data_IF_189694811786
#
_entry.id   IF_189694811786
#
_cell.length_a   1.000
_cell.length_b   1.000
_cell.length_c   1.000
_cell.angle_alpha   90.00
_cell.angle_beta   90.00
_cell.angle_gamma   90.00
#
_symmetry.space_group_name_H-M   'P 1'
#
loop_
_entity.id
_entity.type
_entity.pdbx_description
1 polymer ?
#
# COMPACT_ATOMS: atom_id res chain seq x y z
N UNK A 1 9.68 16.71 4.42
CA UNK A 1 10.17 15.33 4.60
C UNK A 1 10.31 14.71 5.92
N UNK A 2 9.18 13.93 6.22
CA UNK A 2 9.34 13.00 7.86
C UNK A 2 8.99 11.86 7.71
N UNK A 3 9.41 10.61 8.75
CA UNK A 3 9.23 9.46 9.41
C UNK A 3 8.85 9.71 10.85
N UNK A 4 7.86 8.40 10.69
CA UNK A 4 7.15 8.00 12.14
C UNK A 4 5.85 6.60 12.07
N UNK A 5 5.59 6.94 13.23
CA UNK A 5 4.68 5.64 12.96
C UNK A 5 3.03 6.06 13.87
N UNK A 6 2.25 5.74 12.32
CA UNK A 6 0.88 5.66 12.38
C UNK A 6 0.06 4.59 13.69
N UNK A 7 -0.11 4.79 14.56
CA UNK A 7 -0.85 4.07 15.74
C UNK A 7 -1.88 3.04 15.28
N UNK A 8 -1.73 1.93 15.28
CA UNK A 8 -3.01 0.72 14.96
C UNK A 8 -3.66 0.68 16.65
N UNK A 9 -5.19 0.28 16.52
CA UNK A 9 -6.05 0.97 17.63
C UNK A 9 -6.09 -0.78 18.54
N UNK A 10 -5.30 -0.51 19.83
CA UNK A 10 -5.43 -1.71 20.58
C UNK A 10 -4.06 -2.42 20.05
N UNK A 11 -2.56 -1.52 19.32
CA UNK A 11 -1.54 -2.53 18.98
C UNK A 11 -0.70 -1.86 20.12
N UNK A 12 0.87 -2.46 20.48
CA UNK A 12 1.98 -1.91 21.04
C UNK A 12 2.66 -1.64 19.96
N UNK A 13 2.33 -1.19 18.62
CA UNK A 13 3.19 -0.92 17.18
C UNK A 13 2.10 0.06 16.73
N UNK A 14 2.80 0.72 15.55
CA UNK A 14 2.56 1.03 14.20
C UNK A 14 2.74 1.11 12.97
N UNK A 15 2.40 1.31 12.03
CA UNK A 15 2.71 1.20 10.79
C UNK A 15 3.78 2.10 10.71
N UNK A 16 4.69 1.84 9.95
CA UNK A 16 5.98 2.84 9.70
C UNK A 16 5.72 3.13 8.15
N UNK A 17 5.85 4.76 8.18
CA UNK A 17 5.39 5.65 7.48
C UNK A 17 6.16 7.22 6.69
N UNK A 18 6.01 6.98 5.69
CA UNK A 18 7.31 8.55 5.57
C UNK A 18 5.69 9.31 5.09
N UNK A 19 6.24 10.52 5.40
CA UNK A 19 5.99 11.96 4.71
C UNK A 19 6.27 12.68 3.80
N UNK A 20 6.08 13.19 2.51
CA UNK A 20 6.97 13.80 1.85
C UNK A 20 6.11 14.93 1.13
N UNK A 21 6.33 15.95 1.66
CA UNK A 21 5.22 17.12 1.22
C UNK A 21 5.99 18.24 0.35
N UNK A 22 5.73 17.97 -1.04
CA UNK A 22 6.56 19.14 -2.21
C UNK A 22 6.40 20.15 -1.86
N UNK A 23 7.13 21.10 -2.26
CA UNK A 23 7.16 22.61 -2.39
C UNK A 23 6.45 23.61 -2.99
N UNK A 24 5.30 22.67 -4.18
CA UNK A 24 4.29 23.06 -4.51
C UNK A 24 2.80 22.28 -4.01
N UNK A 25 1.91 23.15 -4.09
CA UNK A 25 0.44 22.37 -4.06
C UNK A 25 0.38 21.50 -5.00
N UNK A 26 -0.64 20.30 -4.92
CA UNK A 26 -0.81 19.29 -5.89
C UNK A 26 -1.52 18.05 -5.19
N UNK A 27 -1.78 17.43 -5.97
CA UNK A 27 -2.72 16.31 -5.10
C UNK A 27 -1.49 15.08 -4.39
N UNK A 28 -2.11 14.45 -3.42
CA UNK A 28 -1.48 13.52 -2.75
C UNK A 28 -1.38 12.44 -2.99
N UNK A 29 -0.26 11.30 -3.07
CA UNK A 29 -0.41 9.76 -3.45
C UNK A 29 -0.03 9.15 -2.46
N UNK A 30 -0.79 8.17 -1.93
CA UNK A 30 -0.67 7.49 -1.48
C UNK A 30 0.47 5.80 -2.23
N UNK A 31 1.39 5.60 -1.53
CA UNK A 31 2.09 4.67 -1.65
C UNK A 31 1.82 3.33 -0.78
N UNK A 32 1.29 1.80 -0.59
CA UNK A 32 2.57 1.13 0.13
C UNK A 32 3.08 -0.18 -0.38
N UNK A 33 4.09 -0.60 0.35
CA UNK A 33 4.19 -1.93 0.13
C UNK A 33 3.94 -2.72 1.64
N UNK A 34 4.06 -4.27 1.22
CA UNK A 34 4.66 -5.47 2.24
C UNK A 34 2.87 -5.52 2.98
N UNK A 35 1.96 -5.33 2.36
CA UNK A 35 0.51 -5.69 2.75
C UNK A 35 0.70 -7.43 2.83
N UNK A 36 1.91 -7.99 2.16
CA UNK A 36 2.00 -9.23 2.05
C UNK A 36 3.75 -9.39 2.22
N UNK A 37 3.98 -9.84 3.48
CA UNK A 37 5.04 -9.33 4.15
C UNK A 37 6.28 -10.25 3.58
N UNK A 38 6.11 -11.17 2.50
CA UNK A 38 7.68 -12.06 2.18
C UNK A 38 7.32 -11.34 0.65
N UNK A 39 6.58 -10.24 -0.09
CA UNK A 39 6.87 -10.06 -1.06
C UNK A 39 7.94 -8.18 -0.96
N UNK A 40 9.65 -9.12 -0.85
CA UNK A 40 10.30 -8.25 -0.31
C UNK A 40 10.74 -6.62 -1.40
N UNK A 41 10.63 -7.30 -2.38
CA UNK A 41 10.83 -6.10 -3.48
C UNK A 41 10.04 -4.88 -3.54
N UNK A 42 8.73 -5.46 -3.39
CA UNK A 42 7.42 -4.35 -3.21
C UNK A 42 8.16 -3.49 -2.07
N UNK A 43 8.47 -4.16 -0.42
CA UNK A 43 8.85 -3.29 0.40
C UNK A 43 10.11 -2.43 0.40
N UNK A 44 10.80 -3.34 -0.36
CA UNK A 44 12.31 -2.44 -0.61
C UNK A 44 12.25 -1.29 -1.54
N UNK A 45 11.37 -1.20 -2.83
CA UNK A 45 10.75 -0.29 -3.39
C UNK A 45 9.87 0.88 -2.42
N UNK A 46 9.23 0.63 -1.84
CA UNK A 46 8.47 1.45 -0.95
C UNK A 46 9.35 2.17 -0.12
N UNK A 47 10.70 1.44 0.66
CA UNK A 47 11.92 2.28 1.21
C UNK A 47 12.76 3.27 0.79
N UNK A 48 12.87 2.66 -0.43
CA UNK A 48 14.05 3.49 -1.73
C UNK A 48 13.06 4.71 -2.17
N UNK A 49 11.90 4.63 -2.52
CA UNK A 49 10.85 5.44 -2.97
C UNK A 49 10.95 6.58 -1.51
N UNK A 50 10.74 6.19 -0.47
CA UNK A 50 10.87 7.20 0.94
C UNK A 50 12.25 7.71 1.81
N UNK A 51 13.14 7.05 0.49
CA UNK A 51 14.53 7.57 0.99
C UNK A 51 14.84 9.04 0.26
N UNK A 52 15.10 8.24 -1.58
CA UNK A 52 15.10 9.20 -2.23
C UNK A 52 14.65 10.43 -3.04
N UNK A 53 13.21 10.13 -2.96
CA UNK A 53 12.43 11.17 -3.06
C UNK A 53 12.34 12.46 -2.75
N UNK A 54 13.21 13.94 -3.23
CA UNK A 54 13.24 15.01 -2.91
C UNK A 54 11.88 16.02 -2.98
N UNK A 55 11.42 16.35 -1.74
CA UNK A 55 10.78 17.15 -1.69
C UNK A 55 10.27 18.04 -2.67
N UNK A 56 12.07 18.88 -3.04
CA UNK A 56 11.84 20.11 -4.03
C UNK A 56 11.57 19.74 -5.24
N UNK A 57 11.32 18.64 -5.82
CA UNK A 57 11.22 17.80 -7.49
C UNK A 57 9.76 17.55 -7.27
N UNK A 58 8.76 17.59 -6.35
CA UNK A 58 7.35 17.16 -6.06
C UNK A 58 6.60 18.25 -6.08
N UNK A 59 5.42 18.00 -6.68
CA UNK A 59 4.35 19.21 -6.73
C UNK A 59 3.09 18.27 -5.88
N UNK A 60 2.58 18.86 -4.82
CA UNK A 60 1.84 17.81 -3.87
C UNK A 60 2.12 16.87 -3.09
N UNK A 61 2.00 16.05 -2.56
CA UNK A 61 2.16 15.04 -1.29
C UNK A 61 2.53 13.48 -1.72
N UNK A 62 3.28 12.68 -1.11
CA UNK A 62 3.36 11.55 -0.72
C UNK A 62 3.60 10.86 0.12
N UNK A 63 2.43 9.88 0.65
CA UNK A 63 2.74 9.15 1.55
C UNK A 63 3.15 7.71 1.32
N UNK A 64 4.05 7.72 2.21
CA UNK A 64 4.96 6.21 1.76
C UNK A 64 4.34 5.07 3.04
N UNK A 65 3.35 3.83 3.15
CA UNK A 65 3.43 3.29 4.01
C UNK A 65 4.47 2.23 3.55
N UNK A 66 6.09 2.02 4.45
CA UNK A 66 6.97 1.58 4.17
C UNK A 66 6.86 -0.16 4.13
N UNK A 67 5.55 -0.61 5.33
CA UNK A 67 5.38 -1.94 5.34
C UNK A 67 4.62 -2.33 6.24
N UNK A 68 3.46 -2.50 5.72
CA UNK A 68 1.99 -2.49 6.16
C UNK A 68 1.94 -3.99 7.25
N UNK A 69 2.15 -4.77 6.76
CA UNK A 69 2.10 -6.37 7.94
C UNK A 69 3.62 -6.34 8.95
N UNK A 70 4.03 -5.59 9.38
CA UNK A 70 4.96 -5.98 10.05
C UNK A 70 5.60 -6.81 10.96
N UNK A 71 4.32 -6.80 11.64
CA UNK A 71 4.81 -8.55 12.41
C UNK A 71 4.94 -9.60 11.79
N UNK A 72 4.12 -9.73 10.62
CA UNK A 72 4.09 -10.86 9.59
C UNK A 72 5.82 -10.81 8.88
N UNK A 73 6.88 -9.54 8.43
CA UNK A 73 7.66 -9.72 8.28
C UNK A 73 8.95 -10.12 9.11
N UNK A 74 8.68 -9.31 10.66
CA UNK A 74 9.23 -10.13 11.61
C UNK A 74 9.38 -11.44 12.03
N UNK A 75 8.11 -12.12 12.09
CA UNK A 75 7.95 -13.67 11.68
C UNK A 75 7.98 -14.27 10.57
N UNK A 76 8.24 -13.81 9.22
CA UNK A 76 8.52 -14.13 8.36
C UNK A 76 7.23 -15.28 8.09
N UNK A 77 6.52 -15.02 8.39
CA UNK A 77 5.21 -15.61 7.77
C UNK A 77 4.72 -15.69 6.20
N UNK A 78 5.42 -15.35 5.80
CA UNK A 78 4.85 -15.31 4.29
C UNK A 78 3.88 -14.18 3.99
N UNK A 79 2.76 -15.04 3.59
CA UNK A 79 1.62 -13.30 3.60
C UNK A 79 1.04 -13.09 4.40
N UNK A 80 0.71 -14.02 5.75
CA UNK A 80 -0.22 -13.54 6.71
C UNK A 80 0.48 -12.65 7.83
N UNK A 81 -0.43 -12.56 8.68
CA UNK A 81 0.04 -11.19 9.46
C UNK A 81 0.01 -12.93 11.31
N UNK A 82 0.97 -12.53 11.67
CA UNK A 82 1.37 -13.16 12.55
C UNK A 82 0.85 -13.46 13.74
N UNK A 83 -0.75 -12.58 14.27
CA UNK A 83 -1.17 -13.11 15.46
C UNK A 83 -2.52 -13.29 15.28
N UNK A 84 -2.83 -13.57 13.92
CA UNK A 84 -3.81 -14.23 13.81
C UNK A 84 -4.50 -14.42 12.23
N UNK A 85 -3.05 -14.87 12.02
CA UNK A 85 -2.61 -16.30 10.61
C UNK A 85 -3.87 -15.66 9.35
N UNK A 86 -3.94 -14.40 9.16
CA UNK A 86 -5.12 -14.01 8.03
C UNK A 86 -4.13 -13.45 7.16
N UNK A 87 -4.83 -13.58 6.34
CA UNK A 87 -4.21 -12.59 4.96
C UNK A 87 -4.69 -11.09 4.62
N UNK A 88 -3.75 -10.58 5.13
CA UNK A 88 -3.87 -8.85 5.36
C UNK A 88 -4.84 -8.49 4.08
N UNK A 89 -4.62 -8.77 2.82
CA UNK A 89 -5.44 -8.30 1.28
C UNK A 89 -6.54 -8.96 1.40
N UNK A 90 -7.05 -9.78 2.51
CA UNK A 90 -8.10 -10.37 2.59
C UNK A 90 -9.51 -9.70 3.77
N UNK A 91 -8.73 -8.78 4.09
CA UNK A 91 -9.67 -8.45 5.46
C UNK A 91 -10.36 -6.62 5.27
N UNK A 92 -9.72 -6.23 4.36
CA UNK A 92 -10.05 -4.57 4.04
C UNK A 92 -12.01 -4.69 3.83
N UNK A 93 -12.59 -3.90 4.40
CA UNK A 93 -11.99 -2.43 4.73
C UNK A 93 -11.51 -2.36 6.65
N UNK A 94 -11.45 -3.90 6.65
CA UNK A 94 -11.32 -4.03 7.91
C UNK A 94 -11.92 -3.38 9.69
N UNK A 95 -12.10 -4.00 10.56
CA UNK A 95 -12.71 -3.46 11.83
C UNK A 95 -11.98 -3.18 12.83
N UNK A 96 -12.57 -1.90 13.89
CA UNK A 96 -11.73 -1.32 14.86
C UNK A 96 -11.71 -2.48 15.93
N UNK A 97 -12.55 -3.39 15.62
CA UNK A 97 -13.48 -4.18 17.33
C UNK A 97 -12.86 -5.45 17.02
N UNK A 98 -12.02 -5.85 15.27
CA UNK A 98 -11.64 -6.90 14.89
C UNK A 98 -10.25 -7.69 15.44
N UNK A 99 -9.49 -8.69 14.85
CA UNK A 99 -8.63 -9.01 14.89
C UNK A 99 -7.27 -8.05 14.84
N UNK A 100 -5.81 -8.21 14.75
CA UNK A 100 -5.23 -6.99 14.84
C UNK A 100 -4.98 -7.11 12.48
N UNK A 101 -5.16 -7.94 12.17
CA UNK A 101 -5.35 -7.56 10.59
C UNK A 101 -5.91 -7.31 10.14
N UNK A 102 -7.50 -6.73 10.96
CA UNK A 102 -8.86 -6.20 10.93
C UNK A 102 -8.61 -4.61 11.36
N UNK A 103 -8.01 -4.12 12.27
CA UNK A 103 -7.67 -3.51 12.75
C UNK A 103 -6.58 -2.33 12.04
N UNK A 104 -5.22 -3.35 11.46
CA UNK A 104 -4.60 -2.67 10.46
C UNK A 104 -5.55 -2.08 9.43
N UNK A 105 -5.67 -2.69 8.97
CA UNK A 105 -6.93 -2.48 7.33
C UNK A 105 -8.04 -1.58 8.15
N UNK A 106 -8.66 -1.50 9.05
CA UNK A 106 -9.14 -0.32 9.48
C UNK A 106 -9.07 0.98 9.54
N UNK A 107 -7.05 0.80 10.18
CA UNK A 107 -6.49 2.23 10.37
C UNK A 107 -5.80 2.75 8.81
N UNK A 108 -5.71 2.08 8.08
CA UNK A 108 -5.14 2.20 6.52
C UNK A 108 -6.45 2.56 5.89
N UNK A 109 -7.25 2.07 5.71
CA UNK A 109 -9.09 2.78 5.47
C UNK A 109 -9.41 4.42 6.37
N UNK A 110 -9.02 4.66 6.92
CA UNK A 110 -9.45 5.80 7.92
C UNK A 110 -8.57 6.79 7.79
N UNK A 111 -7.25 6.48 8.15
CA UNK A 111 -6.35 7.51 8.08
C UNK A 111 -5.29 7.41 6.72
N UNK A 112 -5.54 7.09 5.84
CA UNK A 112 -4.62 7.40 5.00
C UNK A 112 -5.55 7.56 3.68
N UNK A 113 -6.45 6.66 3.20
CA UNK A 113 -7.68 6.62 1.98
C UNK A 113 -8.08 8.40 2.30
N UNK A 114 -8.71 8.79 3.21
CA UNK A 114 -9.11 9.96 3.00
C UNK A 114 -8.18 10.54 2.96
N UNK A 115 -7.11 11.05 2.89
CA UNK A 115 -5.76 12.24 2.37
C UNK A 115 -5.18 11.92 0.66
N UNK A 116 -5.54 10.75 0.67
CA UNK A 116 -4.93 10.63 -0.73
C UNK A 116 -6.03 10.58 -1.88
N UNK A 117 -5.70 10.82 -3.20
CA UNK A 117 -5.90 11.10 -4.38
C UNK A 117 -5.77 10.27 -5.35
N UNK A 118 -4.62 9.30 -5.11
CA UNK A 118 -4.44 8.30 -5.70
C UNK A 118 -3.76 7.17 -4.70
N UNK A 119 -4.26 5.82 -5.27
CA UNK A 119 -3.32 4.98 -4.64
C UNK A 119 -2.35 4.31 -5.11
N UNK A 120 -1.30 3.48 -4.55
CA UNK A 120 -0.28 2.53 -5.60
C UNK A 120 0.01 1.68 -4.30
N UNK A 121 0.03 0.46 -4.56
CA UNK A 121 -0.01 -1.08 -4.02
C UNK A 121 1.19 -2.15 -4.26
N UNK A 122 2.23 -1.95 -3.50
CA UNK A 122 3.45 -2.40 -4.60
C UNK A 122 3.30 -4.28 -3.95
N UNK A 123 3.04 -5.00 -4.92
CA UNK A 123 3.63 -6.47 -4.44
C UNK A 123 4.23 -6.88 -5.82
N UNK A 124 5.05 -8.29 -5.46
CA UNK A 124 5.77 -8.74 -6.15
C UNK A 124 5.31 -10.38 -6.07
N UNK A 125 6.38 -11.11 -6.42
CA UNK A 125 5.89 -12.81 -5.90
C UNK A 125 6.41 -13.12 -3.95
N UNK A 126 5.65 -13.62 -3.71
CA UNK A 126 6.23 -14.35 -2.47
C UNK A 126 7.53 -14.79 -2.41
N UNK A 127 8.76 -14.42 -1.52
CA UNK A 127 9.27 -15.17 -1.04
C UNK A 127 10.72 -15.14 -2.41
N UNK A 128 10.17 -16.58 -2.86
CA UNK A 128 11.13 -16.78 -4.05
C UNK A 128 10.56 -17.23 -4.95
N UNK A 129 9.22 -16.73 -5.32
CA UNK A 129 8.27 -16.56 -6.60
C UNK A 129 9.05 -15.32 -7.43
N UNK A 130 9.24 -16.17 -8.77
CA UNK A 130 9.52 -15.02 -10.16
C UNK A 130 8.05 -14.48 -11.00
N UNK A 131 7.95 -13.77 -10.58
CA UNK A 131 6.47 -12.70 -11.59
C UNK A 131 7.36 -12.29 -12.44
N UNK A 132 6.16 -12.14 -13.64
CA UNK A 132 6.45 -11.20 -14.81
C UNK A 132 6.05 -9.73 -14.20
N UNK A 133 6.82 -8.77 -14.73
CA UNK A 133 5.99 -7.17 -14.65
C UNK A 133 4.68 -7.27 -15.03
N UNK A 134 3.80 -6.53 -14.08
CA UNK A 134 2.33 -6.32 -14.20
C UNK A 134 1.77 -5.11 -13.41
N UNK A 135 0.66 -4.95 -13.64
CA UNK A 135 0.24 -3.73 -12.80
C UNK A 135 -1.96 -4.02 -12.97
N UNK A 136 -2.03 -4.21 -11.96
CA UNK A 136 -4.04 -4.28 -11.72
C UNK A 136 -4.11 -2.69 -11.65
N UNK A 137 -5.38 -2.80 -13.20
CA UNK A 137 -6.01 -1.46 -12.68
C UNK A 137 -7.74 -1.82 -12.55
N UNK A 138 -8.30 -1.45 -11.83
CA UNK A 138 -9.46 -1.96 -11.10
C UNK A 138 -10.53 -1.71 -12.55
N UNK A 139 -11.28 -2.65 -13.40
CA UNK A 139 -12.43 -2.74 -13.66
C UNK A 139 -13.78 -2.85 -13.67
N UNK A 140 -13.93 -2.60 -11.90
CA UNK A 140 -15.55 -2.91 -11.27
C UNK A 140 -15.65 -1.63 -10.52
N UNK A 141 -14.98 -0.83 -10.67
CA UNK A 141 -15.49 0.51 -10.00
C UNK A 141 -16.15 1.44 -11.09
N UNK A 142 -16.36 2.91 -10.65
CA UNK A 142 -17.59 3.70 -10.69
C UNK A 142 -16.64 3.90 -12.45
N UNK A 143 -17.34 4.06 -13.50
CA UNK A 143 -16.32 4.14 -14.89
C UNK A 143 -15.48 5.58 -14.46
N UNK A 144 -15.35 6.69 -13.56
CA UNK A 144 -14.49 7.79 -13.68
C UNK A 144 -13.33 6.93 -12.92
N UNK A 145 -13.31 6.28 -11.75
CA UNK A 145 -12.44 5.56 -11.21
C UNK A 145 -11.43 4.48 -12.40
N UNK A 146 -12.37 3.68 -12.92
CA UNK A 146 -11.72 2.69 -13.42
C UNK A 146 -11.07 3.38 -14.71
N UNK A 147 -11.56 4.78 -15.14
CA UNK A 147 -10.54 5.21 -16.14
C UNK A 147 -9.10 5.69 -15.85
N UNK A 148 -9.31 6.38 -14.42
CA UNK A 148 -8.51 6.81 -13.60
C UNK A 148 -7.24 5.73 -13.65
N UNK A 149 -7.64 4.86 -12.63
CA UNK A 149 -6.80 3.86 -12.35
C UNK A 149 -6.35 3.33 -13.59
N UNK A 150 -6.81 2.85 -15.14
CA UNK A 150 -5.84 2.66 -15.94
C UNK A 150 -4.95 3.64 -16.52
N UNK A 151 -5.02 4.75 -16.60
CA UNK A 151 -4.19 6.19 -17.02
C UNK A 151 -3.17 6.04 -15.98
N UNK A 152 -2.99 5.52 -14.72
CA UNK A 152 -2.26 5.54 -13.85
C UNK A 152 -1.38 4.28 -14.26
N UNK A 153 -1.99 3.08 -14.66
CA UNK A 153 -1.36 1.74 -14.82
C UNK A 153 -0.65 2.03 -16.05
N UNK A 154 -1.46 3.08 -17.26
CA UNK A 154 -0.16 2.76 -18.31
C UNK A 154 1.08 3.52 -18.13
N UNK A 155 1.32 4.72 -17.28
CA UNK A 155 1.72 5.24 -17.28
C UNK A 155 3.72 4.40 -16.24
N UNK A 156 3.07 3.33 -15.80
CA UNK A 156 3.65 2.19 -14.87
C UNK A 156 4.87 1.87 -16.34
N UNK A 157 4.47 1.71 -17.39
CA UNK A 157 5.54 1.37 -18.71
C UNK A 157 5.70 -0.16 -18.62
N UNK A 158 5.09 -1.18 -17.79
CA UNK A 158 5.24 -2.36 -17.64
C UNK A 158 4.56 -3.43 -18.69
N UNK A 159 4.79 -4.63 -18.99
CA UNK A 159 4.62 -5.29 -20.11
C UNK A 159 3.52 -5.57 -20.18
N UNK A 160 2.39 -5.75 -19.52
CA UNK A 160 1.26 -6.32 -19.18
C UNK A 160 0.47 -5.35 -18.29
N UNK A 161 -1.10 -5.20 -18.69
CA UNK A 161 -2.07 -4.48 -17.62
C UNK A 161 -2.75 -5.31 -17.83
N UNK A 162 -3.27 -5.50 -16.31
CA UNK A 162 -4.30 -6.67 -15.95
C UNK A 162 -5.75 -6.16 -15.49
N UNK A 163 -7.19 -6.05 -16.17
CA UNK A 163 -8.22 -5.35 -15.37
C UNK A 163 -8.92 -6.04 -14.86
N UNK A 164 -9.11 -5.80 -13.27
CA UNK A 164 -9.57 -6.60 -12.47
C UNK A 164 -10.85 -5.92 -12.10
N UNK A 165 -11.93 -7.38 -13.01
CA UNK A 165 -13.18 -7.07 -12.81
C UNK A 165 -13.82 -7.45 -11.49
N UNK A 166 -13.06 -7.60 -10.33
CA UNK A 166 -13.40 -8.35 -8.99
C UNK A 166 -13.81 -7.00 -7.81
N UNK A 167 -14.61 -7.04 -7.68
CA UNK A 167 -14.84 -5.62 -6.54
C UNK A 167 -13.55 -5.59 -5.61
N UNK A 168 -13.99 -4.64 -4.48
CA UNK A 168 -12.81 -4.11 -3.68
C UNK A 168 -13.00 -5.50 -2.47
N UNK A 169 -11.90 -6.08 -2.67
CA UNK A 169 -11.36 -6.76 -1.63
C UNK A 169 -10.46 -8.09 -2.29
N UNK A 170 -9.74 -8.09 -3.19
CA UNK A 170 -9.23 -9.02 -3.86
C UNK A 170 -7.68 -7.88 -4.46
#
# INVERSE_FOLDING_TARGET
>A
KGSGLVHIIGAEFGIPVTLICGEKEGETVLISGGVHNAEYVGIQAAMQLADELDPKKIAGNIIVIRLMNRTGFEHRTMSLTYEDGKNLNRVFPGNPNGTLSDRIAYTVVTEFFPKADYYVDLHCGDGFEGLVSYVYCTGAAAPEVAAKSREMAEIAHVDYLVTSMYGTGG
#
